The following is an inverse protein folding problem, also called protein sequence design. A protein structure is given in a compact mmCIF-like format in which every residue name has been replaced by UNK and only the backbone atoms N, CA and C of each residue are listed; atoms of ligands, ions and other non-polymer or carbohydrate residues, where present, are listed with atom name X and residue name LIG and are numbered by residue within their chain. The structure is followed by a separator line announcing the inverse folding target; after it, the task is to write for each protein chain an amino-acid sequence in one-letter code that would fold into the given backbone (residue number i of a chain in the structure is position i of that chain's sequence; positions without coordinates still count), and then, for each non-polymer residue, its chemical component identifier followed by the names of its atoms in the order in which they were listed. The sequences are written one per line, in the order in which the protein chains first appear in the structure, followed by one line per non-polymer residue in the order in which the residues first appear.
data_IF_138427264691
#
_entry.id   IF_138427264691
#
_cell.length_a   1.000
_cell.length_b   1.000
_cell.length_c   1.000
_cell.angle_alpha   90.00
_cell.angle_beta   90.00
_cell.angle_gamma   90.00
#
_symmetry.space_group_name_H-M   'P 1'
#
loop_
_entity.id
_entity.type
_entity.pdbx_description
1 polymer ?
#
# COMPACT_ATOMS: atom_id res chain seq x y z
N UNK A 1 -12.83 8.66 23.58
CA UNK A 1 -12.78 8.96 21.72
C UNK A 1 -11.63 10.37 21.56
N UNK A 2 -10.30 9.67 21.05
CA UNK A 2 -9.47 10.43 21.00
C UNK A 2 -9.52 11.27 18.91
N UNK A 3 -9.05 12.27 19.40
CA UNK A 3 -9.24 12.98 17.80
C UNK A 3 -7.45 13.27 17.69
N UNK A 4 -7.39 12.79 16.46
CA UNK A 4 -6.28 13.49 15.62
C UNK A 4 -6.10 14.35 14.44
N UNK A 5 -5.68 15.15 14.04
CA UNK A 5 -5.42 16.25 12.78
C UNK A 5 -3.92 16.67 12.16
N UNK A 6 -3.70 15.60 11.07
CA UNK A 6 -3.25 16.43 9.78
C UNK A 6 -3.62 17.71 9.40
N UNK A 7 -3.35 18.86 8.69
CA UNK A 7 -4.30 19.61 7.71
C UNK A 7 -5.22 19.29 7.01
N UNK A 8 -5.20 18.25 6.69
CA UNK A 8 -6.06 17.47 5.63
C UNK A 8 -6.92 16.28 5.86
N UNK A 9 -6.55 15.87 7.41
CA UNK A 9 -7.10 14.23 7.45
C UNK A 9 -7.03 14.20 9.27
N UNK A 10 -8.74 14.02 9.18
CA UNK A 10 -9.21 13.78 10.77
C UNK A 10 -9.82 12.62 10.93
N UNK A 11 -9.42 11.98 11.90
CA UNK A 11 -9.74 10.58 12.44
C UNK A 11 -10.45 10.73 13.60
N UNK A 12 -11.11 9.86 13.90
CA UNK A 12 -11.99 9.55 15.32
C UNK A 12 -11.47 7.99 15.83
N UNK A 13 -10.94 8.07 16.92
CA UNK A 13 -10.78 6.51 17.27
C UNK A 13 -10.63 6.02 18.84
N UNK A 14 -10.77 4.67 19.00
CA UNK A 14 -11.10 4.23 20.67
C UNK A 14 -9.46 3.14 20.57
N UNK A 15 -9.01 3.42 21.46
CA UNK A 15 -7.78 2.37 22.28
C UNK A 15 -8.09 1.04 22.20
N UNK A 16 -8.44 -0.52 21.93
CA UNK A 16 -9.13 -1.27 22.65
C UNK A 16 -8.05 -2.54 22.93
N UNK A 17 -6.91 -1.65 23.05
CA UNK A 17 -5.47 -2.71 24.13
C UNK A 17 -5.26 -1.61 25.23
N UNK A 18 -5.12 -2.24 26.18
CA UNK A 18 -4.17 -1.33 27.44
C UNK A 18 -3.11 -2.46 27.56
N UNK A 19 -1.60 -1.27 28.01
CA UNK A 19 -0.60 -2.17 27.53
C UNK A 19 -0.50 -2.96 29.60
N UNK A 20 -0.20 -3.97 29.18
CA UNK A 20 -0.13 -4.95 30.19
C UNK A 20 1.39 -4.48 31.04
N UNK A 21 1.27 -3.72 31.44
CA UNK A 21 2.68 -3.75 32.83
C UNK A 21 2.71 -5.15 33.55
N UNK A 22 3.24 -5.97 33.44
CA UNK A 22 3.47 -7.23 33.84
C UNK A 22 4.16 -7.13 35.21
N UNK A 23 3.83 -6.36 36.77
CA UNK A 23 4.63 -6.22 37.61
C UNK A 23 4.54 -7.51 38.33
N UNK A 24 5.62 -8.29 38.03
CA UNK A 24 5.64 -10.04 38.08
C UNK A 24 5.85 -10.89 37.29
N UNK A 25 7.57 -11.36 36.93
CA UNK A 25 7.88 -12.73 35.93
C UNK A 25 7.38 -13.82 36.69
N UNK A 26 6.20 -14.20 37.06
CA UNK A 26 5.51 -15.00 37.03
C UNK A 26 5.01 -15.89 35.78
N UNK A 27 5.63 -17.31 35.29
CA UNK A 27 5.09 -18.44 33.86
C UNK A 27 3.54 -18.39 34.13
N UNK A 28 3.10 -17.12 33.26
CA UNK A 28 1.32 -16.87 33.44
C UNK A 28 1.28 -18.49 32.11
N UNK A 29 0.28 -19.05 32.62
CA UNK A 29 -0.34 -20.58 32.39
C UNK A 29 -1.45 -20.22 31.05
N UNK A 30 -1.99 -20.62 30.06
CA UNK A 30 -3.01 -20.17 29.29
C UNK A 30 -4.00 -20.89 29.85
N UNK A 31 -4.38 -21.70 31.13
CA UNK A 31 -5.25 -22.78 31.36
C UNK A 31 -5.76 -22.63 32.76
N UNK A 32 -4.99 -20.79 33.42
CA UNK A 32 -5.49 -20.15 34.57
C UNK A 32 -6.39 -19.80 34.48
N UNK A 33 -7.86 -19.92 35.18
CA UNK A 33 -9.18 -19.94 34.92
C UNK A 33 -9.07 -17.95 35.17
N UNK A 34 -8.12 -17.72 35.79
CA UNK A 34 -8.03 -15.88 35.92
C UNK A 34 -7.40 -14.96 34.31
N UNK A 35 -6.78 -16.22 33.82
CA UNK A 35 -6.27 -15.30 32.50
C UNK A 35 -7.21 -15.90 31.09
N UNK A 36 -8.48 -16.99 31.40
CA UNK A 36 -9.32 -16.93 30.90
C UNK A 36 -10.71 -16.18 31.18
N UNK A 37 -10.80 -15.69 32.29
CA UNK A 37 -11.66 -14.23 32.45
C UNK A 37 -11.15 -13.49 32.01
N UNK A 38 -10.16 -12.91 31.79
CA UNK A 38 -9.36 -11.65 31.36
C UNK A 38 -9.10 -11.73 29.83
N UNK A 39 -9.17 -12.92 29.36
CA UNK A 39 -9.38 -12.64 27.56
C UNK A 39 -10.67 -12.60 27.37
N UNK A 40 -11.42 -13.08 28.08
CA UNK A 40 -13.14 -13.11 27.56
C UNK A 40 -13.44 -11.91 27.75
N UNK A 41 -13.12 -11.38 28.94
CA UNK A 41 -13.52 -9.57 29.17
C UNK A 41 -13.09 -8.44 28.19
N UNK A 42 -11.74 -8.97 27.62
CA UNK A 42 -11.15 -8.68 26.65
C UNK A 42 -11.54 -8.36 25.21
N UNK A 43 -12.63 -9.85 25.17
CA UNK A 43 -13.18 -10.19 23.92
C UNK A 43 -14.80 -9.41 23.91
N UNK A 44 -14.83 -9.65 25.09
CA UNK A 44 -16.50 -8.95 25.35
C UNK A 44 -16.64 -7.17 25.13
N UNK A 45 -15.49 -6.41 25.56
CA UNK A 45 -15.10 -5.34 25.34
C UNK A 45 -14.84 -4.86 23.93
N UNK A 46 -14.00 -5.68 23.46
CA UNK A 46 -13.85 -5.31 22.03
C UNK A 46 -15.11 -5.06 21.01
N UNK A 47 -15.75 -6.37 21.50
CA UNK A 47 -16.89 -7.03 20.42
C UNK A 47 -17.91 -5.37 20.74
N UNK A 48 -18.39 -5.39 22.01
CA UNK A 48 -19.14 -4.12 22.81
C UNK A 48 -18.79 -2.71 21.66
N UNK A 49 -17.55 -2.55 21.47
CA UNK A 49 -16.67 -1.31 20.88
C UNK A 49 -17.26 -1.32 19.68
N UNK A 50 -16.81 -2.89 18.82
CA UNK A 50 -17.84 -2.91 17.70
C UNK A 50 -18.89 -2.65 17.30
N UNK A 51 -19.86 -3.41 18.00
CA UNK A 51 -21.20 -2.70 18.07
C UNK A 51 -21.82 -1.65 18.04
N UNK A 52 -20.76 -0.49 19.44
CA UNK A 52 -21.32 0.46 19.20
C UNK A 52 -20.64 1.21 17.94
N UNK A 53 -19.54 1.17 17.25
CA UNK A 53 -19.26 1.95 16.07
C UNK A 53 -20.39 1.48 15.28
N UNK A 54 -20.16 0.02 14.73
CA UNK A 54 -21.65 0.27 13.51
C UNK A 54 -22.83 0.54 14.07
N UNK A 55 -23.46 0.54 15.21
CA UNK A 55 -24.54 1.41 15.40
C UNK A 55 -24.05 3.13 15.32
N UNK A 56 -23.09 3.42 15.02
CA UNK A 56 -22.64 4.87 14.91
C UNK A 56 -22.65 4.67 13.55
N UNK A 57 -22.08 3.81 12.69
CA UNK A 57 -22.03 4.43 11.63
C UNK A 57 -23.34 4.65 10.82
N UNK A 58 -24.46 3.30 10.96
CA UNK A 58 -25.21 3.05 10.50
C UNK A 58 -26.92 4.39 10.91
N UNK A 59 -26.56 4.81 11.93
CA UNK A 59 -26.98 6.22 12.23
C UNK A 59 -26.33 7.25 11.66
N UNK A 60 -25.12 7.53 10.68
CA UNK A 60 -24.56 8.27 10.20
C UNK A 60 -25.16 7.99 8.85
N UNK A 61 -24.89 7.02 8.41
CA UNK A 61 -25.59 6.22 6.68
C UNK A 61 -27.01 7.16 6.54
N UNK A 62 -28.57 7.01 7.56
CA UNK A 62 -29.55 7.61 7.60
C UNK A 62 -29.57 8.64 7.78
N UNK A 63 -28.84 9.44 8.25
CA UNK A 63 -28.66 11.12 8.17
C UNK A 63 -28.21 11.57 6.64
N UNK A 64 -26.81 10.89 6.00
CA UNK A 64 -26.32 10.87 4.82
C UNK A 64 -27.71 10.83 4.01
N UNK A 65 -28.65 10.00 4.40
CA UNK A 65 -29.53 9.47 3.24
C UNK A 65 -30.90 10.71 3.16
N UNK A 66 -31.13 11.74 3.95
CA UNK A 66 -31.19 12.77 4.19
C UNK A 66 -31.65 14.04 2.68
N UNK A 67 -32.54 14.40 2.33
CA UNK A 67 -32.54 15.19 0.86
C UNK A 67 -31.42 16.54 1.22
N UNK A 68 -31.29 16.75 2.78
CA UNK A 68 -29.92 18.18 2.50
C UNK A 68 -28.87 17.58 2.18
N UNK A 69 -28.51 16.10 2.12
CA UNK A 69 -27.46 16.09 2.25
C UNK A 69 -26.52 14.55 0.88
N UNK A 70 -27.99 14.42 0.09
CA UNK A 70 -27.83 13.31 -0.77
C UNK A 70 -27.17 13.66 -2.22
N UNK A 71 -26.96 15.30 -1.74
CA UNK A 71 -26.46 15.74 -3.34
C UNK A 71 -24.66 15.64 -3.31
N UNK A 72 -24.02 14.93 -1.71
CA UNK A 72 -23.25 14.59 -1.43
C UNK A 72 -22.26 13.63 -1.89
N UNK A 73 -22.98 12.38 -2.44
CA UNK A 73 -22.63 11.04 -2.44
C UNK A 73 -21.82 10.48 -1.15
N UNK A 74 -22.35 10.92 0.08
CA UNK A 74 -21.02 10.54 0.91
C UNK A 74 -21.39 8.79 1.33
N UNK A 75 -20.48 8.17 1.47
CA UNK A 75 -20.40 6.57 2.17
C UNK A 75 -19.29 6.48 3.04
N UNK A 76 -19.20 5.38 4.15
CA UNK A 76 -18.14 5.03 4.39
C UNK A 76 -17.54 4.08 3.68
N UNK A 77 -16.29 4.01 3.30
CA UNK A 77 -15.35 3.58 2.51
C UNK A 77 -14.39 2.45 3.16
N UNK A 78 -14.74 0.92 3.37
CA UNK A 78 -14.11 0.05 4.72
C UNK A 78 -12.71 -0.64 4.24
N UNK A 79 -11.71 -1.01 4.52
CA UNK A 79 -10.71 -1.43 4.06
C UNK A 79 -10.57 -2.98 3.51
N UNK A 80 -10.56 -3.67 2.53
CA UNK A 80 -10.23 -5.01 2.26
C UNK A 80 -9.19 -5.67 2.36
N UNK A 81 -8.68 -5.86 3.87
CA UNK A 81 -7.58 -6.27 4.84
C UNK A 81 -7.24 -7.91 4.02
N UNK A 82 -8.10 -8.47 3.14
CA UNK A 82 -7.54 -9.58 2.91
C UNK A 82 -6.33 -8.90 1.05
N UNK A 83 -6.39 -8.11 0.57
CA UNK A 83 -6.06 -7.67 -0.34
C UNK A 83 -4.37 -6.86 0.42
N UNK A 84 -4.40 -6.66 1.75
CA UNK A 84 -3.63 -5.31 2.01
C UNK A 84 -2.25 -6.20 2.17
N UNK A 85 -0.99 -5.20 1.96
CA UNK A 85 0.36 -6.13 2.19
C UNK A 85 0.96 -4.31 3.46
N UNK A 86 2.09 -5.24 3.44
CA UNK A 86 3.31 -4.74 4.27
C UNK A 86 4.20 -3.49 3.20
N UNK A 87 4.73 -2.67 3.49
CA UNK A 87 5.68 -1.62 3.21
C UNK A 87 5.40 -0.59 3.86
N UNK A 88 6.51 0.76 3.18
CA UNK A 88 7.40 2.07 3.97
C UNK A 88 6.76 2.96 3.41
N UNK A 89 5.65 3.08 3.73
CA UNK A 89 5.26 4.60 2.41
C UNK A 89 5.85 5.75 3.83
N UNK A 90 6.54 5.57 4.62
CA UNK A 90 7.10 6.75 5.27
C UNK A 90 8.14 6.49 5.74
N UNK A 91 8.29 6.29 7.17
CA UNK A 91 9.54 5.77 8.17
C UNK A 91 9.41 4.55 8.20
N UNK A 92 8.39 4.03 8.80
CA UNK A 92 8.28 2.68 9.09
C UNK A 92 7.30 1.63 8.72
N UNK A 93 7.52 0.71 8.32
CA UNK A 93 6.70 -0.54 7.65
C UNK A 93 5.73 -0.56 8.55
N UNK A 94 4.10 0.02 7.74
CA UNK A 94 3.04 -0.37 7.70
C UNK A 94 2.46 -1.25 6.74
N UNK A 95 1.01 -1.78 7.43
CA UNK A 95 -0.11 -2.59 6.54
C UNK A 95 -0.78 -1.36 6.04
N UNK A 96 -0.50 -1.34 4.53
CA UNK A 96 -1.48 -0.34 3.77
C UNK A 96 -2.49 -1.59 2.99
N UNK A 97 -4.01 -0.75 3.01
CA UNK A 97 -4.86 -1.74 2.63
C UNK A 97 -5.92 -0.76 1.58
N UNK A 98 -6.41 -1.88 0.22
CA UNK A 98 -7.02 -0.61 -0.32
C UNK A 98 -8.54 -1.14 0.26
N UNK A 99 -9.29 -0.14 -0.66
CA UNK A 99 -10.62 0.45 -0.56
C UNK A 99 -11.32 0.48 -1.36
N UNK A 100 -12.64 0.32 -1.40
CA UNK A 100 -13.53 0.56 -2.99
C UNK A 100 -12.54 1.19 -3.63
N UNK A 101 -12.36 2.70 -3.12
CA UNK A 101 -11.85 4.08 -3.71
C UNK A 101 -10.42 4.85 -3.49
N UNK A 102 -9.72 3.87 -2.44
CA UNK A 102 -8.32 4.50 -2.06
C UNK A 102 -7.49 3.28 -1.96
N UNK A 103 -6.58 3.50 -1.63
CA UNK A 103 -5.24 3.23 -0.48
C UNK A 103 -4.66 3.89 0.34
N UNK A 104 -5.07 2.84 1.47
CA UNK A 104 -5.07 3.55 2.27
C UNK A 104 -3.91 2.85 4.15
N UNK A 105 -3.32 3.71 4.47
CA UNK A 105 -2.75 3.22 5.60
C UNK A 105 -3.46 4.50 6.92
N UNK A 106 -4.28 3.83 7.73
CA UNK A 106 -4.92 4.79 8.95
C UNK A 106 -4.84 4.47 10.39
N UNK A 107 -3.57 4.02 10.79
CA UNK A 107 -3.18 3.65 12.13
C UNK A 107 -2.24 5.02 12.60
N UNK A 108 -0.92 4.68 11.84
CA UNK A 108 0.43 5.27 11.99
C UNK A 108 -0.19 6.56 11.86
N UNK A 109 0.17 7.84 12.63
CA UNK A 109 -0.13 9.35 12.72
C UNK A 109 0.58 10.30 11.22
N UNK A 110 1.02 9.55 10.32
CA UNK A 110 1.19 9.77 8.96
C UNK A 110 0.33 8.63 8.48
N UNK A 111 -0.85 9.39 8.37
CA UNK A 111 -1.97 8.54 7.45
C UNK A 111 -1.38 8.87 5.74
N UNK A 112 -1.63 7.41 5.14
CA UNK A 112 -1.03 7.40 3.62
C UNK A 112 -2.95 7.49 3.27
N UNK A 113 -3.13 8.48 2.36
CA UNK A 113 -4.48 7.94 1.38
C UNK A 113 -4.53 8.50 0.28
N UNK A 114 -4.10 7.51 -0.69
CA UNK A 114 -4.63 7.87 -2.00
C UNK A 114 -5.65 7.43 -2.86
N UNK A 115 -6.39 8.18 -3.59
CA UNK A 115 -7.48 7.94 -4.41
C UNK A 115 -7.01 7.58 -5.69
N UNK A 116 -8.18 6.51 -5.68
CA UNK A 116 -7.58 5.38 -6.64
C UNK A 116 -7.76 6.20 -7.98
N UNK A 117 -8.89 6.89 -8.41
CA UNK A 117 -9.27 7.75 -9.32
C UNK A 117 -8.16 8.65 -9.89
N UNK A 118 -6.98 9.41 -9.09
CA UNK A 118 -6.23 10.28 -9.39
C UNK A 118 -5.08 9.69 -10.12
N UNK A 119 -4.64 8.47 -9.89
CA UNK A 119 -3.36 7.55 -10.32
C UNK A 119 -3.73 7.66 -11.83
N UNK A 120 -2.54 8.48 -12.67
CA UNK A 120 -2.29 7.64 -13.60
C UNK A 120 -1.74 6.43 -14.18
N UNK A 121 -0.60 6.34 -13.38
CA UNK A 121 0.43 5.19 -13.36
C UNK A 121 1.07 4.10 -12.32
N UNK A 122 1.06 3.12 -11.80
CA UNK A 122 2.09 2.16 -10.71
C UNK A 122 3.10 2.07 -11.63
N UNK A 123 4.46 2.33 -10.95
CA UNK A 123 5.40 1.42 -11.46
C UNK A 123 6.06 0.43 -10.06
N UNK A 124 6.65 -0.60 -10.36
CA UNK A 124 7.13 -1.34 -9.79
C UNK A 124 8.65 -1.40 -9.67
N UNK A 125 9.17 -0.84 -9.27
CA UNK A 125 10.73 -0.52 -9.24
C UNK A 125 11.65 -1.49 -8.30
N UNK A 126 12.42 -1.78 -9.02
CA UNK A 126 13.23 -3.08 -8.31
C UNK A 126 12.86 -4.32 -7.92
N UNK A 127 11.79 -4.90 -9.30
CA UNK A 127 11.36 -5.76 -9.80
C UNK A 127 12.64 -6.67 -10.12
N UNK A 128 13.13 -8.15 -10.07
CA UNK A 128 13.89 -8.45 -10.48
C UNK A 128 14.18 -10.14 -9.76
N UNK A 129 14.57 -11.16 -10.66
CA UNK A 129 15.27 -12.37 -9.78
C UNK A 129 16.16 -12.31 -8.73
N UNK A 130 15.96 -12.71 -7.59
CA UNK A 130 16.76 -12.82 -6.35
C UNK A 130 16.58 -11.66 -5.33
N UNK A 131 15.69 -10.43 -5.92
CA UNK A 131 15.09 -9.77 -4.83
C UNK A 131 13.99 -9.92 -3.92
N UNK A 132 14.02 -9.72 -2.48
CA UNK A 132 13.32 -9.57 -1.53
C UNK A 132 12.38 -8.70 -1.22
N UNK A 133 12.50 -7.73 -1.48
CA UNK A 133 11.85 -6.36 -1.53
C UNK A 133 11.46 -5.63 -2.96
N UNK A 134 9.98 -4.95 -3.20
CA UNK A 134 10.21 -3.75 -4.64
C UNK A 134 9.54 -2.99 -3.75
N UNK A 135 9.67 -1.69 -4.76
CA UNK A 135 9.61 -0.56 -4.66
C UNK A 135 8.33 -0.23 -5.37
N UNK A 136 6.89 0.58 -4.91
CA UNK A 136 6.12 1.07 -5.96
C UNK A 136 6.26 2.43 -6.43
N UNK A 137 6.10 3.38 -7.39
CA UNK A 137 6.25 4.81 -7.71
C UNK A 137 4.45 5.05 -7.99
N UNK A 138 3.87 5.45 -7.56
CA UNK A 138 2.40 5.92 -7.93
C UNK A 138 2.24 7.72 -8.46
N UNK A 139 2.17 7.46 -9.57
CA UNK A 139 2.44 8.72 -10.11
C UNK A 139 0.43 8.90 -10.83
N UNK A 140 0.56 10.24 -10.70
CA UNK A 140 -1.17 11.22 -10.34
C UNK A 140 -1.24 11.86 -11.88
N UNK A 141 -2.11 11.97 -12.13
CA UNK A 141 -2.91 12.64 -13.21
C UNK A 141 -2.60 13.69 -13.30
N UNK A 142 -2.17 14.78 -12.29
CA UNK A 142 -1.70 15.93 -12.25
C UNK A 142 -0.09 15.84 -11.78
N UNK A 143 0.47 15.95 -13.01
CA UNK A 143 1.78 15.70 -12.87
C UNK A 143 2.73 16.53 -12.15
N UNK A 144 2.41 17.72 -11.82
CA UNK A 144 2.54 18.72 -10.83
C UNK A 144 2.64 18.34 -8.88
N UNK A 145 2.07 17.27 -9.29
CA UNK A 145 1.63 16.46 -7.60
C UNK A 145 3.08 15.71 -7.79
N UNK A 146 3.80 15.57 -6.63
CA UNK A 146 5.13 14.85 -6.39
C UNK A 146 4.64 13.01 -6.24
N UNK A 147 5.41 12.29 -6.71
CA UNK A 147 4.81 11.13 -6.95
C UNK A 147 4.97 10.51 -5.33
N UNK A 148 3.98 9.63 -5.10
CA UNK A 148 4.01 9.08 -3.65
C UNK A 148 5.12 7.82 -4.18
N UNK A 149 5.66 6.75 -3.20
CA UNK A 149 6.59 6.18 -2.84
C UNK A 149 6.16 5.18 -1.48
N UNK A 150 6.57 3.83 -2.30
CA UNK A 150 5.80 2.63 -1.19
C UNK A 150 7.17 1.82 -1.37
N UNK A 151 7.93 1.86 0.04
CA UNK A 151 9.27 1.33 -0.22
C UNK A 151 8.94 -0.40 0.35
N UNK A 152 10.06 -0.74 -0.15
CA UNK A 152 10.36 -2.15 0.71
C UNK A 152 9.49 -3.47 0.90
N UNK A 153 8.46 -3.42 -0.12
CA UNK A 153 7.09 -4.04 -0.40
C UNK A 153 7.83 -5.38 -0.44
N UNK A 154 7.24 -6.56 0.48
CA UNK A 154 7.68 -7.89 0.50
C UNK A 154 7.33 -8.32 -1.08
N UNK A 155 8.37 -9.25 -1.92
CA UNK A 155 8.21 -9.65 -3.46
C UNK A 155 7.14 -10.56 -3.56
N UNK A 156 6.68 -11.21 -2.26
CA UNK A 156 5.53 -12.21 -2.07
C UNK A 156 4.43 -11.29 -2.55
N UNK A 157 4.47 -10.12 -2.33
CA UNK A 157 2.79 -9.32 -2.56
C UNK A 157 2.76 -8.76 -3.96
N UNK A 158 3.94 -8.79 -5.27
CA UNK A 158 3.90 -8.35 -6.55
C UNK A 158 2.34 -8.80 -6.91
N UNK A 159 2.51 -9.97 -6.92
CA UNK A 159 1.66 -10.71 -7.82
C UNK A 159 -0.40 -10.43 -7.33
N UNK A 160 -0.63 -9.93 -5.98
CA UNK A 160 -1.74 -9.38 -5.00
C UNK A 160 -1.94 -8.62 -5.70
N UNK A 161 -1.00 -7.56 -5.36
CA UNK A 161 -0.74 -5.90 -6.14
C UNK A 161 -0.73 -5.68 -7.16
N UNK A 162 -0.63 -6.72 -8.63
CA UNK A 162 -0.90 -6.94 -9.96
C UNK A 162 -2.24 -6.78 -9.88
N UNK A 163 -3.06 -7.73 -9.63
CA UNK A 163 -4.27 -8.61 -9.66
C UNK A 163 -5.16 -7.32 -9.16
N UNK A 164 -4.79 -7.03 -7.97
CA UNK A 164 -5.87 -5.57 -7.55
C UNK A 164 -5.46 -4.32 -8.56
N UNK A 165 -4.60 -4.17 -9.20
CA UNK A 165 -4.36 -2.71 -10.33
C UNK A 165 -4.98 -3.29 -11.45
N UNK A 166 -4.94 -4.59 -11.37
CA UNK A 166 -5.40 -4.62 -13.20
C UNK A 166 -7.51 -4.90 -12.66
N UNK A 167 -7.77 -5.29 -11.14
CA UNK A 167 -9.23 -4.96 -11.01
C UNK A 167 -9.79 -3.50 -11.00
N UNK A 168 -8.78 -2.43 -10.77
CA UNK A 168 -8.96 -0.76 -10.54
C UNK A 168 -9.01 -0.12 -11.84
N UNK A 169 -8.63 -1.05 -13.33
CA UNK A 169 -8.29 -0.16 -13.88
C UNK A 169 -6.68 0.37 -14.32
N UNK A 170 -6.12 0.31 -13.11
CA UNK A 170 -4.97 1.12 -13.19
C UNK A 170 -3.59 0.42 -14.25
N UNK A 171 -3.39 1.83 -14.91
CA UNK A 171 -2.23 1.13 -16.16
C UNK A 171 -0.76 0.86 -15.00
N UNK A 172 -0.16 -0.11 -15.02
CA UNK A 172 1.53 -0.64 -14.26
C UNK A 172 2.57 -1.24 -15.02
N UNK A 173 3.64 -0.63 -14.52
CA UNK A 173 5.32 -0.91 -14.89
C UNK A 173 5.95 -1.70 -14.05
N UNK A 174 7.30 -2.23 -14.74
CA UNK A 174 8.25 -2.52 -13.66
C UNK A 174 9.17 -2.06 -14.24
N UNK A 175 9.87 -1.90 -13.45
CA UNK A 175 11.55 -1.25 -13.53
C UNK A 175 12.50 -2.21 -12.74
N UNK A 176 13.65 -2.40 -13.27
CA UNK A 176 14.59 -2.97 -12.14
C UNK A 176 15.74 -1.66 -11.43
N UNK A 177 15.34 -0.73 -11.95
CA UNK A 177 16.07 0.40 -10.87
C UNK A 177 14.86 1.11 -10.36
N UNK A 178 15.34 2.00 -9.72
CA UNK A 178 14.16 3.51 -8.85
C UNK A 178 14.35 4.13 -10.17
N UNK A 179 13.70 4.87 -10.65
CA UNK A 179 13.23 5.85 -11.54
C UNK A 179 13.41 7.50 -10.51
N UNK A 180 14.30 8.17 -12.01
CA UNK A 180 14.14 9.53 -11.12
C UNK A 180 13.05 10.38 -11.39
N UNK A 181 12.00 10.84 -10.91
CA UNK A 181 10.40 10.81 -11.63
C UNK A 181 10.33 12.61 -11.98
N UNK A 182 11.37 13.32 -11.14
CA UNK A 182 11.14 14.95 -11.23
C UNK A 182 11.30 15.24 -12.49
N UNK A 183 12.71 14.66 -13.18
CA UNK A 183 12.85 15.01 -14.69
C UNK A 183 11.75 14.63 -15.41
N UNK A 184 11.22 13.13 -15.59
CA UNK A 184 10.74 12.28 -15.93
C UNK A 184 9.28 13.51 -16.59
N UNK A 185 8.64 13.80 -15.27
CA UNK A 185 7.42 14.46 -15.00
C UNK A 185 7.60 15.78 -15.88
N UNK A 186 9.38 16.25 -14.98
CA UNK A 186 8.92 18.11 -16.37
C UNK A 186 9.45 18.00 -16.93
N UNK A 187 9.42 16.98 -17.93
CA UNK A 187 9.78 16.67 -19.31
C UNK A 187 8.47 16.51 -20.16
N UNK A 188 7.93 15.32 -19.62
CA UNK A 188 5.85 15.71 -19.83
C UNK A 188 5.21 17.04 -19.56
N UNK A 189 5.36 17.58 -18.79
CA UNK A 189 4.61 18.69 -18.81
C UNK A 189 5.48 20.02 -19.81
N UNK A 190 6.55 19.65 -19.82
CA UNK A 190 7.33 21.36 -20.49
C UNK A 190 6.71 20.65 -22.53
N UNK A 191 6.93 19.02 -22.64
CA UNK A 191 5.83 18.97 -24.10
C UNK A 191 5.28 17.82 -24.18
N UNK A 192 3.85 17.70 -23.93
CA UNK A 192 2.95 16.77 -23.36
C UNK A 192 2.69 16.21 -25.35
N UNK A 193 2.62 16.99 -26.06
CA UNK A 193 2.25 16.72 -27.43
C UNK A 193 3.43 15.44 -27.87
N UNK A 194 5.12 16.21 -27.66
CA UNK A 194 6.17 15.11 -27.91
C UNK A 194 5.90 13.91 -26.78
N UNK A 195 5.89 13.78 -26.04
CA UNK A 195 5.31 12.41 -24.97
C UNK A 195 4.10 11.46 -25.49
N UNK A 196 3.05 11.68 -26.35
CA UNK A 196 1.96 11.24 -26.87
C UNK A 196 2.67 10.90 -28.07
N UNK A 197 3.57 11.41 -28.87
CA UNK A 197 3.60 10.96 -30.19
C UNK A 197 5.19 10.38 -30.06
N UNK A 198 5.74 9.71 -29.11
CA UNK A 198 6.54 9.44 -28.45
C UNK A 198 6.34 7.64 -27.76
N UNK A 199 5.08 7.40 -27.65
CA UNK A 199 4.43 6.64 -27.34
C UNK A 199 3.85 6.59 -25.83
N UNK A 200 3.83 7.51 -25.29
CA UNK A 200 3.44 8.10 -23.70
C UNK A 200 4.28 7.01 -22.71
N UNK A 201 4.10 6.44 -22.08
CA UNK A 201 4.36 5.47 -21.22
C UNK A 201 5.22 4.02 -22.10
N UNK A 202 5.18 3.79 -22.51
CA UNK A 202 5.68 2.71 -23.37
C UNK A 202 7.24 2.57 -23.18
N UNK A 203 8.18 3.86 -23.08
CA UNK A 203 9.50 4.03 -22.77
C UNK A 203 9.58 3.05 -21.32
N UNK A 204 9.03 2.81 -20.22
CA UNK A 204 8.92 1.52 -19.69
C UNK A 204 8.58 0.49 -19.32
N UNK A 205 8.10 0.36 -20.63
CA UNK A 205 8.58 -1.11 -21.23
C UNK A 205 9.65 -1.90 -22.01
N UNK A 206 10.77 -0.88 -21.97
CA UNK A 206 11.77 -0.92 -22.65
C UNK A 206 12.92 -0.89 -21.30
N UNK A 207 13.25 -0.21 -20.49
CA UNK A 207 13.97 -0.45 -19.64
C UNK A 207 13.74 -2.00 -18.31
N UNK A 208 12.57 -2.32 -18.70
CA UNK A 208 12.33 -3.98 -18.51
C UNK A 208 13.10 -4.83 -19.13
N UNK A 209 13.30 -4.23 -20.95
CA UNK A 209 13.89 -5.71 -21.59
C UNK A 209 15.25 -5.08 -21.74
N UNK A 210 16.16 -4.11 -21.65
CA UNK A 210 17.29 -3.43 -22.37
C UNK A 210 18.59 -4.01 -21.28
N UNK A 211 18.39 -4.86 -20.22
CA UNK A 211 18.44 -5.06 -18.88
C UNK A 211 18.97 -7.30 -18.69
N UNK A 212 18.62 -7.69 -20.19
CA UNK A 212 18.36 -9.13 -20.66
C UNK A 212 19.48 -9.29 -21.27
N UNK A 213 20.04 -8.26 -21.69
CA UNK A 213 21.55 -8.49 -22.91
C UNK A 213 22.72 -8.31 -22.27
N UNK A 214 22.91 -8.69 -21.08
CA UNK A 214 24.43 -8.60 -20.39
C UNK A 214 24.80 -10.10 -20.07
N UNK A 215 24.34 -11.57 -20.88
CA UNK A 215 24.01 -12.84 -20.27
C UNK A 215 24.67 -13.92 -21.21
N UNK A 216 25.58 -13.05 -22.05
CA UNK A 216 26.16 -14.05 -23.24
C UNK A 216 27.88 -13.63 -23.18
N UNK A 217 28.05 -14.16 -22.42
CA UNK A 217 29.69 -14.61 -23.12
C UNK A 217 30.56 -14.92 -22.09
N UNK A 218 30.36 -16.43 -21.59
CA UNK A 218 32.71 -17.27 -21.32
C UNK A 218 32.11 -18.53 -21.40
N UNK A 219 32.25 -18.93 -22.88
CA UNK A 219 32.38 -20.37 -23.23
C UNK A 219 33.26 -21.23 -22.47
N UNK A 220 32.08 -22.45 -21.89
CA UNK A 220 33.11 -23.52 -21.23
C UNK A 220 33.91 -24.09 -22.43
N UNK A 221 35.07 -24.08 -22.76
CA UNK A 221 35.83 -24.85 -23.28
C UNK A 221 36.42 -25.82 -22.37
N UNK A 222 36.25 -26.87 -22.77
CA UNK A 222 36.64 -28.32 -22.08
C UNK A 222 37.81 -28.64 -22.60
N UNK A 223 38.79 -28.76 -21.27
CA UNK A 223 39.87 -29.39 -20.99
C UNK A 223 40.13 -30.30 -21.47
N UNK A 224 40.82 -30.98 -22.54
CA UNK A 224 41.30 -32.07 -23.14
C UNK A 224 42.76 -32.59 -22.60
N UNK A 225 43.70 -33.41 -21.42
CA UNK A 225 44.82 -33.53 -20.69
C UNK A 225 45.16 -34.39 -22.26
N UNK A 226 46.36 -34.07 -22.69
CA UNK A 226 47.65 -34.36 -23.63
C UNK A 226 48.22 -35.10 -23.03
N UNK A 227 48.19 -36.60 -23.00
CA UNK A 227 49.33 -37.85 -22.79
C UNK A 227 50.64 -37.25 -22.86
N UNK A 228 51.40 -37.60 -21.86
CA UNK A 228 52.98 -37.77 -22.25
C UNK A 228 53.39 -38.56 -20.70
#
# INVERSE_FOLDING_TARGET
MAEQVNPLHTQFYVEVMEAVQTIGGGKISAYDPDEIEEEQRERDRKNKINIDFQNFVNRVNDLWGQHQFKNLDLEFDQPLRELGFHGVPYKASAFIVPTSSCLVELIETHFLVITLSEIEIVNSERVGPGQKNFNMAIVFKDFKRDVIRIDSIPSSSVDGIKEWLDTTDIKYYESRLNLNWRPILKTIIDDPHKFIEDGGWEFLNLEATDSDSENSENSDQGYEPLDA
#
